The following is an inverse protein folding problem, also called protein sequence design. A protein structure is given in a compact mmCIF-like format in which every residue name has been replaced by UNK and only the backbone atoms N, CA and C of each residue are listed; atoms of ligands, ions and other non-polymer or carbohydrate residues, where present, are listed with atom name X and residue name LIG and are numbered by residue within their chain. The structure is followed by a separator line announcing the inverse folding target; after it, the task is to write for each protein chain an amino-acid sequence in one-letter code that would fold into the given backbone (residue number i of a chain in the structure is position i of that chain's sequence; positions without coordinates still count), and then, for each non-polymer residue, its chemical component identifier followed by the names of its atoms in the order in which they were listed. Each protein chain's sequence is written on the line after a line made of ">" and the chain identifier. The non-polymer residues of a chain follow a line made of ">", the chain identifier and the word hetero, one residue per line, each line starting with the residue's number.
data_IF_046627510053
#
_entry.id   IF_046627510053
#
_cell.length_a   1.000
_cell.length_b   1.000
_cell.length_c   1.000
_cell.angle_alpha   90.00
_cell.angle_beta   90.00
_cell.angle_gamma   90.00
#
_symmetry.space_group_name_H-M   'P 1'
#
loop_
_entity.id
_entity.type
_entity.pdbx_description
1 polymer ?
#
# COMPACT_ATOMS: atom_id res chain seq x y z
N UNK A 1 -6.67 11.60 -20.87
CA UNK A 1 -5.44 12.46 -20.32
C UNK A 1 -4.12 12.23 -20.77
N UNK A 2 -3.71 12.97 -21.97
CA UNK A 2 -2.72 12.95 -22.48
C UNK A 2 -1.23 12.88 -21.49
N UNK A 3 -0.64 12.09 -21.04
CA UNK A 3 0.71 11.85 -20.49
C UNK A 3 1.68 11.51 -21.46
N UNK A 4 2.32 13.12 -21.03
CA UNK A 4 3.89 13.29 -22.30
C UNK A 4 5.06 13.23 -20.96
N UNK A 5 5.68 11.60 -21.95
CA UNK A 5 6.97 11.64 -21.91
C UNK A 5 7.74 12.17 -22.17
N UNK A 6 7.62 13.16 -22.52
CA UNK A 6 9.41 14.53 -23.07
C UNK A 6 10.27 14.63 -22.50
N UNK A 7 10.32 13.94 -21.48
CA UNK A 7 11.56 13.75 -20.36
C UNK A 7 13.06 13.51 -20.52
N UNK A 8 12.80 12.78 -22.22
CA UNK A 8 14.13 12.00 -22.26
C UNK A 8 14.28 12.50 -23.54
N UNK A 9 15.59 13.28 -23.03
CA UNK A 9 16.10 13.74 -24.53
C UNK A 9 16.97 13.02 -25.14
N UNK A 10 16.47 12.09 -26.27
CA UNK A 10 16.70 11.83 -27.47
C UNK A 10 15.87 10.50 -28.39
N UNK A 11 14.80 10.53 -26.82
CA UNK A 11 13.40 9.89 -27.51
C UNK A 11 12.46 10.34 -28.17
N UNK A 12 12.15 9.58 -29.32
CA UNK A 12 11.05 10.20 -29.91
C UNK A 12 10.15 10.39 -29.02
N UNK A 13 9.31 11.38 -28.97
CA UNK A 13 8.43 11.60 -28.35
C UNK A 13 7.02 11.18 -28.37
N UNK A 14 6.91 10.34 -27.47
CA UNK A 14 5.72 9.22 -27.55
C UNK A 14 4.66 9.44 -26.60
N UNK A 15 3.49 9.88 -27.06
CA UNK A 15 1.94 10.34 -26.92
C UNK A 15 1.45 9.05 -26.74
N UNK A 16 1.03 8.91 -25.51
CA UNK A 16 -0.05 7.78 -24.78
C UNK A 16 -1.30 8.13 -24.65
N UNK A 17 -2.38 7.55 -25.54
CA UNK A 17 -3.62 7.76 -25.10
C UNK A 17 -3.93 6.94 -23.55
N UNK A 18 -4.15 7.79 -22.40
CA UNK A 18 -4.48 6.86 -21.54
C UNK A 18 -6.49 6.47 -21.37
N UNK A 19 -7.08 5.23 -21.60
CA UNK A 19 -8.47 5.42 -21.12
C UNK A 19 -9.01 4.47 -20.03
N UNK A 20 -9.72 5.10 -19.08
CA UNK A 20 -9.19 4.28 -17.84
C UNK A 20 -11.23 4.07 -17.27
N UNK A 21 -12.08 3.24 -17.01
CA UNK A 21 -12.92 2.88 -16.68
C UNK A 21 -13.59 2.29 -15.01
N UNK A 22 -13.63 2.80 -14.48
CA UNK A 22 -13.70 1.83 -12.71
C UNK A 22 -15.31 2.04 -12.38
N UNK A 23 -15.76 0.77 -11.98
CA UNK A 23 -16.80 0.95 -11.90
C UNK A 23 -17.01 0.04 -10.08
N UNK A 24 -17.46 0.81 -9.17
CA UNK A 24 -17.69 -0.17 -7.93
C UNK A 24 -19.32 -0.36 -7.02
N UNK A 25 -19.50 -1.08 -6.80
CA UNK A 25 -20.50 -1.54 -6.39
C UNK A 25 -20.71 -2.02 -4.96
N UNK A 26 -21.06 -2.00 -3.63
CA UNK A 26 -21.59 -2.76 -2.40
C UNK A 26 -22.70 -2.79 -1.70
N UNK A 27 -22.75 -3.78 -1.06
CA UNK A 27 -24.44 -3.61 -0.11
C UNK A 27 -23.74 -4.84 1.23
N UNK A 28 -24.31 -4.14 2.13
CA UNK A 28 -24.07 -4.92 3.52
C UNK A 28 -25.43 -4.89 4.14
N UNK A 29 -25.06 -6.29 5.20
CA UNK A 29 -26.16 -6.68 6.11
C UNK A 29 -25.94 -6.78 7.34
N UNK A 30 -26.03 -6.05 8.60
CA UNK A 30 -25.81 -6.15 9.96
C UNK A 30 -27.63 -7.08 10.78
N UNK A 31 -26.92 -7.53 11.34
CA UNK A 31 -28.36 -8.06 12.27
C UNK A 31 -27.57 -8.41 13.40
N UNK A 32 -27.63 -8.09 14.59
CA UNK A 32 -28.12 -8.56 15.96
C UNK A 32 -29.38 -9.62 16.66
N UNK A 33 -29.20 -10.51 16.83
CA UNK A 33 -30.51 -11.46 17.57
C UNK A 33 -30.20 -11.12 19.12
N UNK A 34 -31.41 -11.71 19.66
CA UNK A 34 -31.67 -11.95 21.16
C UNK A 34 -30.69 -12.70 22.01
N UNK A 35 -30.38 -13.85 21.32
CA UNK A 35 -29.23 -14.56 21.77
C UNK A 35 -27.54 -14.30 21.79
N UNK A 36 -27.57 -12.42 21.85
CA UNK A 36 -26.35 -11.63 21.52
C UNK A 36 -25.61 -12.06 20.00
N UNK A 37 -25.73 -13.19 19.17
CA UNK A 37 -25.24 -13.79 18.03
C UNK A 37 -25.12 -12.13 16.96
N UNK A 38 -24.05 -11.95 16.23
CA UNK A 38 -23.93 -10.57 15.64
C UNK A 38 -23.44 -11.08 14.05
N UNK A 39 -24.77 -11.26 12.90
CA UNK A 39 -24.23 -11.08 12.10
C UNK A 39 -23.79 -10.15 10.67
N UNK A 40 -23.16 -10.45 9.84
CA UNK A 40 -22.97 -9.69 9.08
C UNK A 40 -22.44 -10.48 8.00
N UNK A 41 -23.08 -9.55 7.03
CA UNK A 41 -22.90 -10.36 5.12
C UNK A 41 -22.66 -9.08 4.06
N UNK A 42 -22.05 -9.42 3.29
CA UNK A 42 -21.38 -8.68 2.35
C UNK A 42 -21.40 -9.15 1.13
N UNK A 43 -22.04 -8.33 0.09
CA UNK A 43 -21.44 -8.68 -1.23
C UNK A 43 -20.80 -7.20 -2.06
N UNK A 44 -19.67 -7.18 -3.12
CA UNK A 44 -19.72 -6.19 -3.23
C UNK A 44 -19.02 -6.53 -5.16
N UNK A 45 -18.92 -6.24 -6.14
CA UNK A 45 -18.71 -6.28 -7.39
C UNK A 45 -17.48 -4.86 -7.94
N UNK A 46 -16.84 -5.15 -8.40
CA UNK A 46 -15.81 -4.36 -8.90
C UNK A 46 -15.70 -4.44 -10.68
N UNK A 47 -15.45 -3.29 -11.36
CA UNK A 47 -14.78 -3.52 -12.11
C UNK A 47 -13.34 -2.37 -12.75
N UNK A 48 -12.89 -2.83 -13.38
CA UNK A 48 -11.55 -2.22 -13.68
C UNK A 48 -10.83 -2.71 -15.19
N UNK A 49 -11.09 -1.77 -15.73
CA UNK A 49 -10.22 -1.47 -17.64
C UNK A 49 -9.56 -0.34 -17.51
N UNK A 50 -8.38 -0.60 -17.71
CA UNK A 50 -7.48 0.30 -18.70
C UNK A 50 -6.63 0.14 -20.28
N UNK A 51 -7.41 1.38 -21.08
CA UNK A 51 -6.40 0.83 -22.22
C UNK A 51 -5.43 1.95 -22.00
N UNK A 52 -4.22 2.01 -22.69
CA UNK A 52 -3.24 2.35 -23.10
C UNK A 52 -2.81 1.92 -24.72
N UNK A 53 -2.90 3.39 -26.17
CA UNK A 53 -2.65 3.67 -26.96
C UNK A 53 -1.62 4.43 -27.69
N UNK A 54 -1.01 4.16 -28.24
CA UNK A 54 0.32 4.69 -28.77
C UNK A 54 0.16 5.71 -29.77
N UNK A 55 0.08 7.18 -29.58
CA UNK A 55 -0.83 7.87 -30.57
C UNK A 55 0.10 8.07 -31.51
N UNK A 56 1.25 7.76 -31.81
CA UNK A 56 2.74 7.70 -32.67
C UNK A 56 2.74 6.55 -33.52
N UNK A 57 1.73 5.43 -32.91
CA UNK A 57 1.92 3.75 -33.32
C UNK A 57 0.70 3.49 -33.05
N UNK A 58 -0.47 3.77 -34.37
CA UNK A 58 -1.84 3.10 -34.06
C UNK A 58 -1.71 1.95 -34.05
N UNK A 59 -0.68 1.24 -34.15
CA UNK A 59 -0.61 -0.29 -33.37
C UNK A 59 -0.60 -0.82 -32.31
N UNK A 60 0.14 0.30 -31.65
CA UNK A 60 0.68 -0.51 -29.72
C UNK A 60 -0.64 0.15 -29.28
N UNK A 61 -1.10 -1.22 -28.63
CA UNK A 61 -2.39 -1.23 -27.95
C UNK A 61 -2.04 -1.58 -26.73
N UNK A 62 -2.29 -1.53 -25.00
CA UNK A 62 -2.93 -2.61 -23.86
C UNK A 62 -3.67 -2.18 -23.58
N UNK A 63 -4.32 -3.54 -23.02
CA UNK A 63 -5.88 -3.17 -22.49
C UNK A 63 -5.51 -4.00 -21.26
N UNK A 64 -6.11 -3.90 -19.77
CA UNK A 64 -5.87 -4.56 -19.23
C UNK A 64 -7.21 -4.60 -18.33
N UNK A 65 -8.44 -5.41 -18.46
CA UNK A 65 -9.17 -5.55 -17.30
C UNK A 65 -9.43 -6.62 -16.08
N UNK A 66 -9.94 -6.10 -15.42
CA UNK A 66 -10.09 -7.03 -13.80
C UNK A 66 -11.71 -6.79 -13.40
N UNK A 67 -12.15 -7.76 -13.55
CA UNK A 67 -13.34 -8.16 -12.39
C UNK A 67 -13.58 -9.07 -11.15
N UNK A 68 -13.92 -8.12 -10.59
CA UNK A 68 -14.28 -9.05 -9.00
C UNK A 68 -15.51 -9.20 -8.49
N UNK A 69 -16.07 -10.34 -8.35
CA UNK A 69 -17.36 -10.49 -7.33
C UNK A 69 -16.96 -10.97 -6.04
N UNK A 70 -17.02 -10.02 -4.95
CA UNK A 70 -16.38 -10.60 -3.24
C UNK A 70 -18.01 -10.64 -2.54
N UNK A 71 -17.94 -12.15 -1.86
CA UNK A 71 -19.03 -12.14 -0.93
C UNK A 71 -18.24 -12.70 0.42
N UNK A 72 -19.11 -12.10 1.45
CA UNK A 72 -18.42 -12.22 2.72
C UNK A 72 -19.54 -12.68 3.67
N UNK A 73 -20.18 -13.68 4.40
CA UNK A 73 -20.62 -13.81 5.57
C UNK A 73 -19.98 -13.74 6.94
N UNK A 74 -20.57 -13.38 7.95
CA UNK A 74 -19.52 -14.05 9.84
C UNK A 74 -20.39 -13.79 10.38
N UNK A 75 -20.51 -14.17 11.46
CA UNK A 75 -21.06 -14.26 12.73
C UNK A 75 -20.21 -13.98 13.76
N UNK A 76 -20.22 -13.50 14.97
CA UNK A 76 -19.77 -13.58 16.34
C UNK A 76 -20.75 -13.81 17.44
N UNK A 77 -19.93 -13.59 18.39
CA UNK A 77 -20.60 -14.03 19.73
C UNK A 77 -19.56 -13.46 21.05
N UNK A 78 -19.97 -13.14 22.07
CA UNK A 78 -19.04 -12.95 23.33
C UNK A 78 -20.01 -14.13 24.02
N UNK A 79 -19.38 -15.24 24.08
CA UNK A 79 -19.79 -16.08 24.87
C UNK A 79 -19.98 -15.91 26.45
N UNK A 80 -18.75 -15.37 27.03
CA UNK A 80 -18.65 -14.72 27.90
C UNK A 80 -18.28 -13.74 28.51
N UNK A 81 -17.73 -12.70 29.61
CA UNK A 81 -16.82 -11.76 29.64
C UNK A 81 -15.72 -12.07 29.15
N UNK A 82 -15.19 -12.91 29.39
CA UNK A 82 -13.93 -13.69 29.24
C UNK A 82 -13.37 -14.48 27.49
N UNK A 83 -14.09 -14.55 26.97
CA UNK A 83 -14.64 -15.45 25.73
C UNK A 83 -15.38 -14.99 24.65
N UNK A 84 -14.76 -14.51 23.28
CA UNK A 84 -15.57 -13.93 21.86
C UNK A 84 -15.06 -15.40 20.88
N UNK A 85 -15.76 -15.17 20.07
CA UNK A 85 -15.57 -16.95 19.04
C UNK A 85 -16.04 -15.26 17.86
N UNK A 86 -15.34 -15.56 16.49
CA UNK A 86 -15.50 -14.89 15.44
C UNK A 86 -15.60 -16.30 14.32
N UNK A 87 -16.34 -16.68 13.56
CA UNK A 87 -16.26 -17.41 12.11
C UNK A 87 -16.67 -17.04 10.99
N UNK A 88 -16.57 -17.67 9.92
CA UNK A 88 -17.29 -16.71 8.81
C UNK A 88 -16.56 -17.65 7.37
N UNK A 89 -16.92 -17.00 6.20
CA UNK A 89 -16.64 -17.57 4.73
C UNK A 89 -16.37 -17.16 4.15
N UNK A 90 -15.84 -16.44 2.98
CA UNK A 90 -15.56 -15.61 1.75
C UNK A 90 -15.36 -16.15 0.74
N UNK A 91 -15.42 -15.53 -0.34
CA UNK A 91 -15.52 -15.78 -1.75
C UNK A 91 -15.08 -14.91 -2.66
N UNK A 92 -14.25 -15.07 -3.31
CA UNK A 92 -13.68 -14.09 -4.71
C UNK A 92 -14.31 -14.80 -6.07
N UNK A 93 -14.42 -14.03 -6.63
CA UNK A 93 -15.22 -14.95 -8.15
C UNK A 93 -14.10 -13.70 -9.07
N UNK A 94 -13.18 -14.02 -9.55
CA UNK A 94 -12.50 -12.92 -10.28
C UNK A 94 -12.11 -13.38 -11.77
N UNK A 95 -12.34 -12.27 -12.51
CA UNK A 95 -11.80 -12.26 -14.03
C UNK A 95 -10.44 -11.21 -14.38
N UNK A 96 -9.60 -12.04 -14.50
CA UNK A 96 -8.45 -10.91 -15.36
C UNK A 96 -8.39 -10.99 -16.42
N UNK A 97 -8.46 -10.31 -17.80
CA UNK A 97 -8.07 -10.20 -18.86
C UNK A 97 -6.53 -9.04 -19.57
N UNK A 98 -5.21 -9.88 -19.99
CA UNK A 98 -4.39 -8.64 -20.91
C UNK A 98 -4.57 -8.69 -21.77
N UNK A 99 -4.66 -8.14 -22.77
CA UNK A 99 -4.26 -8.20 -24.48
C UNK A 99 -2.84 -6.83 -24.95
N UNK A 100 -1.81 -7.65 -25.06
CA UNK A 100 -0.87 -6.35 -25.58
C UNK A 100 -0.09 -6.94 -27.21
N UNK A 101 -0.85 -5.59 -27.80
CA UNK A 101 -0.48 -5.46 -29.06
C UNK A 101 0.52 -4.48 -29.05
N UNK A 102 1.51 -5.02 -30.32
CA UNK A 102 2.95 -4.33 -30.49
C UNK A 102 3.94 -4.49 -31.69
N UNK A 103 4.01 -3.29 -32.74
CA UNK A 103 4.61 -3.89 -33.76
C UNK A 103 5.89 -2.98 -33.48
N UNK A 104 7.26 -3.92 -34.49
CA UNK A 104 8.11 -3.44 -33.91
C UNK A 104 8.64 -2.88 -35.68
N UNK A 105 9.43 -2.03 -36.13
CA UNK A 105 9.66 -1.82 -37.19
C UNK A 105 10.16 -2.61 -38.37
N UNK A 106 10.68 -3.37 -37.70
CA UNK A 106 11.80 -4.62 -38.74
C UNK A 106 11.48 -5.82 -38.44
N UNK A 107 10.47 -6.22 -37.32
CA UNK A 107 10.27 -7.62 -36.91
C UNK A 107 8.89 -8.13 -36.84
N UNK A 108 8.41 -8.90 -37.03
CA UNK A 108 7.30 -9.91 -36.43
C UNK A 108 6.73 -9.16 -35.16
N UNK A 109 5.29 -8.83 -35.37
CA UNK A 109 4.62 -7.78 -34.03
C UNK A 109 4.54 -8.73 -32.59
N UNK A 110 4.40 -8.28 -31.83
CA UNK A 110 4.01 -8.85 -30.61
C UNK A 110 2.20 -9.05 -30.33
N UNK A 111 1.85 -9.94 -30.75
CA UNK A 111 0.39 -10.19 -30.11
C UNK A 111 -0.01 -11.00 -29.46
N UNK A 112 -0.32 -10.50 -28.30
CA UNK A 112 -0.75 -11.45 -26.83
C UNK A 112 -1.79 -11.60 -26.14
N UNK A 113 -2.73 -12.60 -25.41
CA UNK A 113 -3.76 -12.62 -24.71
C UNK A 113 -3.77 -13.21 -23.88
N UNK A 114 -3.81 -13.20 -22.43
CA UNK A 114 -3.89 -13.59 -21.25
C UNK A 114 -5.11 -13.47 -20.21
N UNK A 115 -6.02 -14.77 -20.08
CA UNK A 115 -7.14 -14.47 -19.43
C UNK A 115 -6.99 -15.79 -18.30
N UNK A 116 -7.58 -15.10 -17.16
CA UNK A 116 -7.79 -16.28 -15.87
C UNK A 116 -8.59 -15.57 -15.51
N UNK A 117 -9.84 -17.04 -14.72
CA UNK A 117 -10.86 -16.84 -13.98
C UNK A 117 -11.06 -17.67 -12.61
N UNK A 118 -9.87 -16.76 -11.59
CA UNK A 118 -9.45 -18.12 -10.13
C UNK A 118 -10.83 -17.45 -9.50
N UNK A 119 -11.30 -18.29 -8.88
CA UNK A 119 -12.59 -18.42 -8.11
C UNK A 119 -11.37 -18.76 -6.10
N UNK A 120 -11.25 -18.28 -5.73
CA UNK A 120 -10.96 -17.78 -4.06
C UNK A 120 -11.80 -18.20 -3.19
N UNK A 121 -11.61 -19.21 -2.57
CA UNK A 121 -12.82 -19.32 -0.89
C UNK A 121 -12.15 -19.86 0.38
N UNK A 122 -12.65 -19.05 0.94
CA UNK A 122 -12.19 -19.09 2.11
C UNK A 122 -13.15 -19.09 3.42
N UNK A 123 -12.24 -20.16 4.39
CA UNK A 123 -13.04 -20.47 5.80
C UNK A 123 -12.05 -19.37 7.20
N UNK A 124 -12.90 -18.72 7.81
CA UNK A 124 -12.03 -18.25 8.92
C UNK A 124 -12.58 -18.93 10.09
N UNK A 125 -11.66 -18.56 11.09
CA UNK A 125 -12.30 -19.09 13.04
C UNK A 125 -11.52 -18.16 13.50
N UNK A 126 -11.56 -16.99 14.41
CA UNK A 126 -10.80 -16.84 15.58
C UNK A 126 -11.53 -16.80 16.96
N UNK A 127 -10.31 -16.72 17.98
CA UNK A 127 -11.59 -17.19 19.00
C UNK A 127 -10.45 -16.34 19.99
N UNK A 128 -11.10 -15.04 20.84
CA UNK A 128 -10.24 -13.67 21.44
C UNK A 128 -10.99 -14.32 23.26
N UNK A 129 -9.51 -14.88 23.82
CA UNK A 129 -9.71 -15.02 25.53
C UNK A 129 -9.21 -13.42 26.09
N UNK A 130 -9.66 -12.91 27.22
CA UNK A 130 -9.50 -12.57 28.48
C UNK A 130 -9.21 -12.85 29.44
N UNK A 131 -7.84 -13.33 29.71
CA UNK A 131 -7.72 -14.16 31.24
C UNK A 131 -7.74 -13.28 32.16
N UNK A 132 -7.53 -12.08 32.27
CA UNK A 132 -7.63 -11.15 32.81
C UNK A 132 -7.50 -9.48 32.70
N UNK A 133 -8.60 -8.56 32.68
CA UNK A 133 -8.98 -7.40 32.16
C UNK A 133 -7.77 -6.57 31.38
N UNK A 134 -6.49 -6.72 31.82
CA UNK A 134 -5.42 -5.93 31.11
C UNK A 134 -4.95 -7.01 30.15
N UNK A 135 -5.33 -8.20 29.90
CA UNK A 135 -4.78 -9.14 29.20
C UNK A 135 -5.43 -9.63 27.79
N UNK A 136 -5.23 -9.27 26.49
CA UNK A 136 -6.21 -10.34 25.69
C UNK A 136 -4.83 -11.13 24.39
N UNK A 137 -5.72 -11.98 24.80
CA UNK A 137 -4.90 -13.31 24.00
C UNK A 137 -5.78 -13.40 22.45
N UNK A 138 -5.19 -13.45 21.13
CA UNK A 138 -6.48 -13.98 20.02
C UNK A 138 -5.95 -15.18 18.96
N UNK A 139 -6.50 -16.01 19.07
CA UNK A 139 -5.83 -17.34 18.37
C UNK A 139 -7.06 -17.16 16.97
N UNK A 140 -6.12 -17.38 15.84
CA UNK A 140 -7.25 -16.98 14.59
C UNK A 140 -6.53 -18.06 13.30
N UNK A 141 -7.54 -18.76 12.49
CA UNK A 141 -7.09 -19.75 11.53
C UNK A 141 -7.83 -19.07 10.34
N UNK A 142 -7.38 -19.06 9.41
CA UNK A 142 -8.17 -18.74 7.74
C UNK A 142 -7.58 -19.96 7.04
N UNK A 143 -8.36 -20.84 6.34
CA UNK A 143 -8.27 -21.48 5.28
C UNK A 143 -8.78 -20.88 3.78
N UNK A 144 -8.27 -21.08 2.74
CA UNK A 144 -8.22 -20.67 1.89
C UNK A 144 -8.10 -21.94 0.80
N UNK A 145 -8.91 -21.93 -0.58
CA UNK A 145 -8.72 -22.75 -1.43
C UNK A 145 -8.95 -21.51 -3.03
N UNK A 146 -8.06 -22.38 -3.71
CA UNK A 146 -7.78 -21.40 -4.87
C UNK A 146 -8.09 -22.21 -6.28
N UNK A 147 -8.90 -21.97 -7.00
CA UNK A 147 -9.28 -22.95 -8.13
C UNK A 147 -8.16 -23.18 -9.33
N UNK A 148 -7.19 -22.21 -9.18
CA UNK A 148 -6.14 -22.22 -9.96
C UNK A 148 -5.39 -23.12 -10.30
N UNK A 149 -4.88 -23.73 -8.80
CA UNK A 149 -3.91 -24.64 -9.00
C UNK A 149 -4.43 -25.96 -7.43
N UNK A 150 -5.68 -25.23 -7.05
CA UNK A 150 -6.59 -26.31 -6.45
C UNK A 150 -5.99 -27.14 -4.89
N UNK A 151 -5.19 -25.99 -4.82
CA UNK A 151 -4.37 -25.85 -3.14
C UNK A 151 -5.24 -25.11 -1.75
N UNK A 152 -5.28 -25.84 -0.95
CA UNK A 152 -5.47 -25.23 0.58
C UNK A 152 -4.38 -24.49 1.35
N UNK A 153 -4.27 -23.22 1.55
CA UNK A 153 -3.15 -22.86 2.00
C UNK A 153 -3.83 -22.94 3.63
N UNK A 154 -3.06 -22.80 4.43
CA UNK A 154 -3.25 -22.89 5.91
C UNK A 154 -2.67 -21.59 6.38
N UNK A 155 -3.29 -20.58 7.69
CA UNK A 155 -2.59 -19.32 7.52
C UNK A 155 -3.11 -18.96 9.25
N UNK A 156 -2.50 -19.61 10.16
CA UNK A 156 -2.32 -19.48 11.94
C UNK A 156 -1.95 -18.43 12.05
N UNK A 157 -2.34 -17.67 13.11
CA UNK A 157 -2.52 -16.21 13.63
C UNK A 157 -2.58 -16.29 14.77
N UNK A 158 -1.29 -15.41 15.79
CA UNK A 158 -1.53 -15.46 17.13
C UNK A 158 -1.45 -13.67 17.57
N UNK A 159 -1.76 -12.97 18.10
CA UNK A 159 -2.07 -11.66 19.19
C UNK A 159 -2.35 -11.61 20.28
N UNK A 160 -1.40 -11.27 21.12
CA UNK A 160 -1.31 -10.75 22.57
C UNK A 160 -0.93 -9.37 22.76
N UNK A 161 -2.05 -8.48 23.59
CA UNK A 161 -2.58 -7.37 23.85
C UNK A 161 -2.20 -7.33 25.73
N UNK A 162 -1.19 -6.66 26.56
CA UNK A 162 -1.65 -5.95 27.61
C UNK A 162 -1.19 -5.04 28.02
N UNK A 163 -2.44 -4.40 28.85
CA UNK A 163 -3.16 -3.20 28.31
C UNK A 163 -2.26 -2.90 30.51
N UNK A 164 -1.80 -1.45 30.19
CA UNK A 164 -1.12 -1.26 31.36
C UNK A 164 -1.18 0.69 31.38
N UNK A 165 -2.74 0.55 32.11
CA UNK A 165 -3.54 1.93 31.89
C UNK A 165 -3.34 2.59 30.23
N UNK A 166 -2.67 3.57 30.55
CA UNK A 166 -2.42 4.07 28.69
C UNK A 166 -1.64 4.03 28.13
N UNK A 167 -0.84 2.31 28.34
CA UNK A 167 -0.01 2.14 27.44
C UNK A 167 -0.28 0.48 27.06
N UNK A 168 -0.36 0.24 25.91
CA UNK A 168 -0.40 -1.23 25.42
C UNK A 168 0.80 -1.66 24.42
N UNK A 169 1.22 -2.85 25.01
CA UNK A 169 2.09 -3.64 24.74
C UNK A 169 1.45 -4.41 24.20
N UNK A 170 1.92 -5.18 22.72
CA UNK A 170 1.40 -5.99 21.62
C UNK A 170 2.45 -6.77 21.12
N UNK A 171 2.41 -8.61 20.92
CA UNK A 171 2.89 -9.17 20.10
C UNK A 171 2.37 -9.96 19.44
N UNK A 172 2.53 -10.28 17.50
CA UNK A 172 1.64 -10.83 16.75
C UNK A 172 2.99 -11.85 16.25
N UNK A 173 2.23 -13.10 15.82
CA UNK A 173 2.97 -13.90 14.87
C UNK A 173 1.66 -14.39 14.01
N UNK A 174 2.62 -14.40 12.59
CA UNK A 174 0.99 -15.15 11.64
C UNK A 174 1.72 -15.65 10.18
N UNK A 175 1.21 -16.68 10.02
CA UNK A 175 1.56 -16.90 8.03
C UNK A 175 0.45 -15.96 7.46
N UNK A 176 0.63 -15.62 6.33
CA UNK A 176 -0.22 -14.90 5.61
C UNK A 176 0.35 -15.29 4.28
N UNK A 177 -0.92 -15.99 3.33
CA UNK A 177 -0.73 -16.38 1.84
C UNK A 177 -1.70 -15.25 1.21
N UNK A 178 -0.89 -15.03 -0.30
CA UNK A 178 -1.84 -14.57 -1.55
C UNK A 178 -1.48 -14.75 -2.78
N UNK A 179 -2.51 -15.10 -3.92
CA UNK A 179 -2.07 -15.23 -4.78
C UNK A 179 -0.90 -14.20 -5.81
N UNK A 180 0.36 -14.62 -6.44
CA UNK A 180 0.94 -14.06 -7.09
C UNK A 180 -0.47 -13.03 -7.78
N UNK A 181 0.61 -11.19 -8.43
CA UNK A 181 -0.41 -10.95 -8.69
C UNK A 181 -1.07 -11.44 -10.47
N UNK A 182 -2.17 -10.71 -10.76
CA UNK A 182 -2.77 -11.47 -12.12
C UNK A 182 -1.92 -11.65 -13.23
N UNK A 183 -1.40 -10.57 -13.84
CA UNK A 183 -0.50 -10.73 -14.54
C UNK A 183 0.44 -11.89 -14.54
N UNK A 184 1.01 -12.24 -13.48
CA UNK A 184 2.20 -13.40 -13.71
C UNK A 184 1.21 -14.62 -13.66
N UNK A 185 0.12 -14.79 -12.96
CA UNK A 185 -0.60 -15.69 -13.13
C UNK A 185 -1.47 -16.05 -14.43
N UNK A 186 -1.86 -15.11 -15.45
CA UNK A 186 -2.33 -15.14 -16.49
C UNK A 186 -0.90 -15.64 -17.32
N UNK A 187 0.60 -15.59 -17.15
CA UNK A 187 1.88 -16.58 -18.28
C UNK A 187 1.49 -18.00 -17.54
N UNK A 188 1.69 -17.38 -16.25
CA UNK A 188 1.66 -18.97 -15.58
C UNK A 188 0.89 -19.45 -14.39
N UNK A 189 -0.39 -19.99 -14.89
CA UNK A 189 -1.38 -20.32 -13.83
C UNK A 189 -1.18 -21.54 -12.56
N UNK A 190 0.13 -22.64 -12.86
CA UNK A 190 0.54 -23.24 -12.12
C UNK A 190 1.17 -23.00 -10.69
N UNK A 191 1.63 -21.23 -10.43
CA UNK A 191 2.14 -20.60 -9.52
C UNK A 191 1.59 -20.76 -8.08
N UNK A 192 2.55 -21.15 -7.45
CA UNK A 192 1.70 -21.56 -5.73
C UNK A 192 1.36 -20.22 -5.29
N UNK A 193 0.58 -20.10 -4.60
CA UNK A 193 0.33 -18.99 -3.73
C UNK A 193 1.56 -18.35 -2.80
N UNK A 194 2.35 -17.05 -3.03
CA UNK A 194 3.04 -16.46 -2.08
C UNK A 194 2.55 -16.62 -0.15
N UNK A 195 3.44 -16.71 -0.02
CA UNK A 195 3.78 -16.91 1.68
C UNK A 195 4.59 -15.52 2.06
N UNK A 196 4.11 -15.41 3.58
CA UNK A 196 4.66 -14.40 4.78
C UNK A 196 4.54 -15.09 5.77
N UNK A 197 5.62 -15.51 6.65
CA UNK A 197 5.72 -15.28 7.80
C UNK A 197 6.29 -14.19 9.08
N UNK A 198 5.11 -13.46 9.40
CA UNK A 198 5.51 -12.04 9.83
C UNK A 198 5.42 -12.49 11.60
N UNK A 199 6.37 -11.59 12.24
CA UNK A 199 6.46 -11.11 13.64
C UNK A 199 6.59 -9.75 13.70
N UNK A 200 5.77 -9.15 14.74
CA UNK A 200 5.57 -8.45 15.24
C UNK A 200 5.58 -7.61 16.96
N UNK A 201 6.27 -6.92 17.04
CA UNK A 201 6.29 -6.55 18.54
C UNK A 201 6.25 -5.01 18.77
N UNK A 202 5.48 -4.63 19.58
CA UNK A 202 5.15 -3.07 20.07
C UNK A 202 4.67 -2.72 20.90
N UNK A 203 4.94 -0.90 21.02
CA UNK A 203 4.15 -0.87 22.27
C UNK A 203 3.89 0.46 21.99
N UNK A 204 2.90 1.17 22.25
CA UNK A 204 1.83 2.19 22.55
C UNK A 204 1.35 2.84 23.68
N UNK A 205 1.75 4.06 23.46
CA UNK A 205 0.92 5.04 24.55
C UNK A 205 -0.15 5.93 23.85
N UNK A 206 -1.66 5.93 24.50
CA UNK A 206 -2.38 7.33 23.89
C UNK A 206 -2.85 7.46 25.24
N UNK A 207 -2.97 8.84 25.97
CA UNK A 207 -3.49 9.54 26.93
C UNK A 207 -3.13 11.36 26.52
N UNK A 208 -3.64 12.20 27.43
CA UNK A 208 -3.70 13.76 27.58
C UNK A 208 -3.19 14.21 25.88
N UNK A 209 -3.73 13.85 24.89
CA UNK A 209 -3.42 14.41 23.45
C UNK A 209 -2.28 14.38 23.22
N UNK A 210 -1.74 12.83 23.66
CA UNK A 210 -0.54 12.41 22.60
C UNK A 210 -0.67 10.71 22.33
N UNK A 211 -0.04 10.44 21.47
CA UNK A 211 0.28 9.27 20.70
C UNK A 211 1.44 8.48 20.51
N UNK A 212 1.86 7.77 21.48
CA UNK A 212 3.66 7.33 20.40
C UNK A 212 3.20 5.74 20.28
N UNK A 213 3.84 5.32 19.26
CA UNK A 213 4.07 3.69 18.99
C UNK A 213 5.27 3.40 18.65
N UNK A 214 5.65 2.56 19.00
CA UNK A 214 7.01 1.88 18.84
C UNK A 214 6.90 0.53 18.21
N UNK A 215 7.49 -0.31 16.93
CA UNK A 215 7.11 -1.62 16.48
C UNK A 215 8.59 -2.17 15.78
N UNK A 216 8.61 -3.13 16.28
CA UNK A 216 9.89 -3.88 15.76
C UNK A 216 8.94 -4.77 15.12
N UNK A 217 9.14 -5.29 13.72
CA UNK A 217 9.22 -6.53 12.63
C UNK A 217 10.03 -7.61 12.24
N UNK A 218 9.67 -8.68 12.00
CA UNK A 218 10.33 -9.38 11.21
C UNK A 218 9.24 -10.00 10.17
N UNK A 219 10.00 -9.94 8.65
CA UNK A 219 9.08 -10.90 7.50
C UNK A 219 9.77 -11.66 6.70
N UNK A 220 9.30 -12.70 6.99
CA UNK A 220 9.86 -13.65 5.72
C UNK A 220 9.34 -14.61 4.89
N UNK A 221 9.39 -14.35 3.51
CA UNK A 221 8.61 -14.60 2.21
C UNK A 221 9.45 -15.62 1.79
N UNK A 222 8.14 -16.30 0.96
CA UNK A 222 8.59 -17.98 0.73
C UNK A 222 7.71 -18.16 -0.62
N UNK A 223 8.33 -18.78 -1.77
CA UNK A 223 7.40 -19.00 -2.71
C UNK A 223 6.96 -17.81 -3.68
N UNK A 224 7.86 -16.71 -3.76
CA UNK A 224 7.35 -15.46 -4.58
C UNK A 224 7.53 -15.85 -5.91
N UNK A 225 6.85 -15.10 -6.70
CA UNK A 225 7.30 -15.58 -8.06
C UNK A 225 8.61 -15.24 -9.13
N UNK A 226 9.26 -15.68 -9.24
CA UNK A 226 10.57 -16.06 -10.01
C UNK A 226 10.46 -16.06 -11.45
N UNK A 227 10.94 -15.14 -12.13
CA UNK A 227 12.07 -15.52 -13.90
C UNK A 227 13.21 -16.40 -13.73
N UNK A 228 13.01 -17.97 -13.99
CA UNK A 228 14.62 -18.22 -14.22
C UNK A 228 14.56 -18.55 -15.38
N UNK A 229 15.75 -19.09 -16.05
CA UNK A 229 16.32 -19.33 -17.11
C UNK A 229 16.19 -20.96 -17.26
N UNK A 230 15.08 -21.10 -18.28
CA UNK A 230 14.55 -22.93 -18.44
C UNK A 230 15.82 -23.66 -18.70
N UNK A 231 15.66 -24.52 -18.77
CA UNK A 231 17.03 -25.36 -19.35
C UNK A 231 17.17 -25.90 -20.40
N UNK A 232 15.75 -25.61 -21.54
CA UNK A 232 15.67 -26.09 -22.91
C UNK A 232 15.13 -24.69 -23.28
N UNK A 233 16.83 -24.43 -24.20
CA UNK A 233 16.42 -23.55 -25.12
C UNK A 233 16.58 -21.97 -24.24
N UNK A 234 17.31 -21.72 -23.44
CA UNK A 234 17.25 -20.98 -22.47
C UNK A 234 16.27 -19.68 -22.26
N UNK A 235 14.62 -20.29 -22.83
CA UNK A 235 13.28 -20.09 -22.42
C UNK A 235 13.24 -19.17 -20.92
N UNK A 236 12.59 -18.30 -20.58
CA UNK A 236 12.89 -17.30 -19.69
C UNK A 236 11.44 -18.79 -18.71
N UNK A 237 11.39 -19.24 -17.68
CA UNK A 237 10.64 -19.62 -17.40
C UNK A 237 9.89 -18.85 -15.47
N UNK A 238 8.84 -18.93 -15.32
CA UNK A 238 7.80 -18.67 -14.79
C UNK A 238 7.79 -19.50 -13.24
N UNK A 239 8.72 -19.21 -12.26
CA UNK A 239 8.46 -20.11 -10.78
C UNK A 239 8.34 -19.72 -9.80
N UNK A 240 7.82 -20.84 -8.73
CA UNK A 240 7.14 -20.28 -7.56
C UNK A 240 8.63 -20.15 -6.43
N UNK A 241 9.98 -20.14 -7.10
CA UNK A 241 11.27 -20.49 -6.45
C UNK A 241 11.77 -19.32 -5.70
N UNK A 242 10.88 -17.89 -5.90
CA UNK A 242 11.47 -16.50 -5.17
C UNK A 242 11.18 -16.85 -3.46
N UNK A 243 12.27 -16.23 -2.54
CA UNK A 243 12.24 -15.94 -1.10
C UNK A 243 12.32 -14.32 -1.23
N UNK A 244 12.46 -14.34 0.42
CA UNK A 244 12.93 -13.02 0.97
C UNK A 244 12.93 -12.86 2.32
N UNK A 245 13.23 -11.39 2.75
CA UNK A 245 13.05 -11.06 4.11
C UNK A 245 12.60 -9.36 4.09
N UNK A 246 12.08 -9.06 4.92
CA UNK A 246 11.80 -7.56 5.65
C UNK A 246 11.91 -7.42 7.02
N UNK A 247 12.66 -6.52 7.87
CA UNK A 247 13.12 -6.30 8.87
C UNK A 247 13.36 -4.85 9.20
N UNK A 248 13.12 -4.10 10.61
CA UNK A 248 13.34 -3.07 11.04
C UNK A 248 12.19 -2.93 12.10
N UNK A 249 12.05 -1.65 12.50
CA UNK A 249 11.11 -1.04 13.06
C UNK A 249 10.53 0.35 12.55
N UNK A 250 9.59 0.78 13.21
CA UNK A 250 8.74 2.03 13.12
C UNK A 250 8.54 3.09 14.45
N UNK A 251 8.70 3.76 14.41
CA UNK A 251 8.39 4.77 15.15
C UNK A 251 7.31 5.84 14.50
N UNK A 252 6.43 6.27 15.89
CA UNK A 252 5.30 7.35 15.12
C UNK A 252 5.16 8.05 16.88
N UNK A 253 5.29 9.46 16.64
CA UNK A 253 4.85 10.36 17.56
C UNK A 253 3.98 11.45 17.40
N UNK A 254 2.72 11.40 17.94
CA UNK A 254 1.92 12.89 17.50
C UNK A 254 1.45 13.20 19.36
N UNK A 255 1.96 14.79 19.47
CA UNK A 255 1.61 15.44 20.67
C UNK A 255 1.21 16.57 20.16
N UNK A 256 0.14 16.96 21.38
CA UNK A 256 -0.50 18.42 20.99
C UNK A 256 -0.40 19.24 22.25
N UNK A 257 0.54 18.90 22.52
CA UNK A 257 0.53 19.51 24.44
C UNK A 257 1.93 19.43 25.03
N UNK A 258 3.10 19.21 24.21
CA UNK A 258 4.22 19.42 24.42
C UNK A 258 4.37 21.26 24.89
N UNK A 259 4.36 21.36 23.15
CA UNK A 259 4.26 22.75 22.97
C UNK A 259 3.07 23.47 22.83
N UNK A 260 2.61 24.70 23.97
CA UNK A 260 1.60 25.49 23.10
C UNK A 260 1.22 26.01 21.68
N UNK A 261 0.09 25.74 21.27
CA UNK A 261 -0.63 25.93 19.95
C UNK A 261 0.22 25.29 18.65
N UNK A 262 1.44 24.12 19.31
CA UNK A 262 2.29 23.02 18.28
C UNK A 262 2.01 21.72 18.81
N UNK A 263 1.40 21.35 16.97
CA UNK A 263 0.81 20.07 17.13
C UNK A 263 2.22 19.47 16.31
N UNK A 264 2.83 18.06 16.31
CA UNK A 264 3.91 17.36 16.09
C UNK A 264 3.50 16.36 15.89
N UNK A 265 4.05 15.78 14.30
CA UNK A 265 3.72 14.45 13.83
C UNK A 265 4.88 13.81 13.44
N UNK A 266 5.79 13.02 14.08
CA UNK A 266 7.40 12.41 13.18
C UNK A 266 6.65 10.82 12.84
N UNK A 267 7.12 10.72 12.36
CA UNK A 267 6.97 9.28 11.68
C UNK A 267 8.43 8.42 11.36
N UNK A 268 9.11 7.62 11.70
CA UNK A 268 10.57 7.27 11.31
C UNK A 268 10.62 5.73 10.85
N UNK A 269 10.77 5.32 9.84
CA UNK A 269 10.85 3.64 9.70
C UNK A 269 12.11 3.22 9.20
N UNK A 270 12.93 2.36 10.02
CA UNK A 270 14.12 1.78 9.00
C UNK A 270 13.73 0.36 8.74
N UNK A 271 13.86 0.17 7.75
CA UNK A 271 13.56 -1.07 7.13
C UNK A 271 14.99 -1.66 6.36
N UNK A 272 15.26 -3.28 6.21
CA UNK A 272 16.26 -3.92 5.56
C UNK A 272 15.66 -4.65 4.93
N UNK A 273 15.10 -5.00 3.26
CA UNK A 273 14.66 -5.82 2.73
C UNK A 273 15.24 -6.70 1.38
N UNK A 274 15.65 -8.03 1.51
CA UNK A 274 16.03 -8.15 0.15
C UNK A 274 15.06 -9.73 -0.67
N UNK A 275 14.87 -9.47 -1.42
CA UNK A 275 14.11 -10.28 -2.02
C UNK A 275 14.74 -10.78 -3.27
N UNK A 276 14.80 -12.15 -3.50
CA UNK A 276 14.90 -12.70 -4.80
C UNK A 276 12.90 -13.25 -5.71
N UNK A 277 13.08 -11.75 -6.30
CA UNK A 277 11.55 -12.59 -7.14
C UNK A 277 11.49 -11.89 -8.30
N UNK A 278 10.41 -12.24 -9.19
CA UNK A 278 10.21 -11.83 -10.46
C UNK A 278 11.80 -11.81 -11.42
N UNK A 279 12.33 -10.69 -11.68
CA UNK A 279 13.33 -10.39 -13.04
C UNK A 279 14.62 -10.53 -11.94
N UNK A 280 14.68 -10.46 -10.89
CA UNK A 280 15.64 -10.75 -10.10
C UNK A 280 16.42 -11.70 -9.50
N UNK A 281 17.36 -12.14 -9.88
CA UNK A 281 18.42 -13.32 -10.44
C UNK A 281 18.63 -13.53 -8.75
N UNK A 282 19.04 -12.94 -7.91
CA UNK A 282 19.57 -12.78 -6.80
C UNK A 282 19.04 -12.15 -5.64
N UNK A 283 19.20 -12.59 -4.12
CA UNK A 283 18.82 -12.33 -3.11
C UNK A 283 19.48 -10.66 -2.90
N UNK A 284 18.77 -9.69 -3.66
CA UNK A 284 19.08 -8.44 -3.60
C UNK A 284 17.79 -7.23 -2.57
N UNK A 285 18.42 -6.12 -3.11
CA UNK A 285 17.68 -4.77 -2.03
C UNK A 285 16.13 -4.49 -3.32
N UNK A 286 15.07 -4.60 -3.28
CA UNK A 286 13.90 -4.18 -4.53
C UNK A 286 13.84 -2.51 -4.80
N UNK A 287 14.13 -2.62 -6.01
CA UNK A 287 13.83 -0.96 -6.39
C UNK A 287 13.22 -0.06 -5.52
N UNK A 288 12.13 -0.31 -4.92
CA UNK A 288 11.16 0.66 -4.44
C UNK A 288 11.56 0.51 -2.82
N UNK A 289 12.39 -0.23 -2.30
CA UNK A 289 12.93 -0.75 -0.75
C UNK A 289 13.78 0.78 -0.45
N UNK A 290 13.66 1.46 0.54
CA UNK A 290 14.46 2.36 1.04
C UNK A 290 14.83 2.24 2.56
N UNK A 291 16.32 2.23 3.34
CA UNK A 291 16.52 1.92 4.59
C UNK A 291 15.77 3.14 5.25
N UNK A 292 15.75 4.36 5.31
CA UNK A 292 15.03 4.74 5.86
C UNK A 292 14.28 5.70 5.71
N UNK A 293 12.81 6.08 6.00
CA UNK A 293 11.50 7.14 5.99
C UNK A 293 11.75 7.74 6.95
N UNK A 294 11.49 8.44 6.70
CA UNK A 294 11.23 10.00 7.72
C UNK A 294 10.15 11.03 7.22
N UNK A 295 8.68 11.04 8.25
CA UNK A 295 8.17 12.13 7.91
C UNK A 295 8.13 13.54 8.80
N UNK A 296 8.06 14.27 9.03
CA UNK A 296 7.79 15.53 10.02
C UNK A 296 6.98 16.29 9.46
N UNK A 297 6.03 16.31 10.44
CA UNK A 297 4.69 17.69 10.17
C UNK A 297 4.34 18.06 11.37
N UNK A 298 4.57 19.45 11.42
CA UNK A 298 4.31 20.58 12.44
C UNK A 298 3.21 21.21 12.07
N UNK A 299 2.20 21.50 12.89
CA UNK A 299 0.85 22.27 12.83
C UNK A 299 0.94 23.51 13.82
N UNK A 300 1.45 24.34 13.67
CA UNK A 300 1.43 26.34 14.53
C UNK A 300 -0.04 26.98 14.39
N UNK A 301 -0.67 26.90 15.63
CA UNK A 301 -1.61 27.33 15.74
C UNK A 301 -1.60 29.33 16.35
N UNK A 302 -2.06 30.02 15.29
CA UNK A 302 -1.99 31.34 15.67
C UNK A 302 -3.12 32.18 16.05
N UNK A 303 -3.86 31.94 17.05
CA UNK A 303 -5.45 32.03 17.49
C UNK A 303 -5.75 34.05 17.37
N UNK A 304 -4.36 34.43 17.84
CA UNK A 304 -4.78 35.91 17.44
C UNK A 304 -5.38 36.42 16.04
N UNK A 305 -4.43 35.98 15.01
CA UNK A 305 -4.52 36.20 13.61
C UNK A 305 -5.75 35.14 12.72
N UNK A 306 -6.24 34.08 13.55
CA UNK A 306 -7.09 33.06 12.91
C UNK A 306 -6.25 32.34 11.77
N UNK A 307 -4.83 31.86 12.20
CA UNK A 307 -4.08 31.30 11.19
C UNK A 307 -3.32 30.43 11.86
N UNK A 308 -2.85 29.35 10.61
CA UNK A 308 -2.35 28.17 10.79
C UNK A 308 -1.48 27.88 10.06
N UNK A 309 -0.13 27.74 10.57
CA UNK A 309 1.09 27.36 9.75
C UNK A 309 1.40 26.03 9.98
N UNK A 310 1.24 25.34 8.69
CA UNK A 310 1.57 23.86 8.25
C UNK A 310 3.07 23.76 8.20
N UNK A 311 3.88 22.73 8.01
CA UNK A 311 5.37 22.77 7.84
C UNK A 311 5.20 20.93 7.43
N UNK A 312 5.65 20.57 6.55
CA UNK A 312 5.85 19.04 6.41
C UNK A 312 7.06 18.91 5.41
N UNK A 313 8.00 18.03 6.28
CA UNK A 313 9.62 17.51 5.43
C UNK A 313 9.08 16.17 5.90
N UNK A 314 9.20 15.42 4.15
CA UNK A 314 9.51 14.26 3.87
C UNK A 314 11.07 13.82 3.50
N UNK A 315 11.47 12.86 4.14
CA UNK A 315 12.74 12.11 3.49
C UNK A 315 12.61 10.76 3.60
N UNK A 316 13.60 10.51 2.56
CA UNK A 316 13.74 8.75 2.54
C UNK A 316 15.63 8.51 1.98
N UNK A 317 15.94 7.77 2.40
CA UNK A 317 17.09 6.96 1.98
C UNK A 317 16.95 7.20 0.42
N UNK A 318 17.99 6.89 -0.82
CA UNK A 318 18.46 6.73 -1.85
C UNK A 318 17.51 5.39 -2.30
N UNK A 319 16.99 5.63 -3.48
CA UNK A 319 16.47 3.77 -4.01
C UNK A 319 17.93 2.99 -4.19
N UNK A 320 17.55 1.84 -4.50
CA UNK A 320 18.82 1.21 -4.87
C UNK A 320 18.07 1.40 -6.32
N UNK A 321 19.11 1.24 -7.73
CA UNK A 321 19.14 1.05 -9.18
C UNK A 321 20.13 0.40 -9.29
N UNK A 322 20.24 -0.40 -10.73
CA UNK A 322 21.45 -1.42 -11.63
C UNK A 322 21.99 -0.24 -11.96
N UNK A 323 22.99 -0.33 -11.66
CA UNK A 323 24.35 0.34 -12.42
C UNK A 323 24.96 -0.32 -13.19
N UNK A 324 24.82 -0.67 -14.65
CA UNK A 324 25.32 -1.38 -15.31
C UNK A 324 27.06 -1.48 -15.54
N UNK A 325 27.35 -0.59 -14.74
CA UNK A 325 29.20 -0.18 -14.77
C UNK A 325 29.76 -1.13 -13.53
N UNK A 326 28.26 -1.39 -12.71
CA UNK A 326 29.17 -1.95 -11.42
C UNK A 326 28.59 -3.56 -11.62
N UNK A 327 29.25 -4.18 -10.23
CA UNK A 327 29.32 -6.10 -10.76
C UNK A 327 27.99 -6.14 -9.50
N UNK A 328 26.80 -7.42 -10.03
CA UNK A 328 25.86 -7.37 -9.23
C UNK A 328 24.34 -6.36 -9.55
N UNK A 329 23.43 -7.05 -8.99
CA UNK A 329 22.23 -6.72 -9.46
C UNK A 329 21.66 -5.31 -8.33
N UNK A 330 21.33 -4.42 -8.69
CA UNK A 330 20.64 -3.15 -7.60
C UNK A 330 21.61 -2.64 -6.83
N UNK A 331 23.18 -2.20 -7.31
CA UNK A 331 24.62 -2.22 -7.14
C UNK A 331 24.73 -0.71 -6.63
N UNK A 332 23.51 -0.16 -7.01
CA UNK A 332 24.09 1.66 -6.70
C UNK A 332 22.52 2.31 -6.27
N UNK A 333 22.77 3.12 -5.75
CA UNK A 333 21.39 4.25 -4.74
C UNK A 333 21.38 5.57 -5.36
N UNK A 334 20.33 5.57 -5.77
CA UNK A 334 20.07 7.33 -6.22
C UNK A 334 20.02 8.61 -5.11
N UNK A 335 20.41 9.49 -5.18
CA UNK A 335 20.54 10.58 -4.47
C UNK A 335 19.23 10.74 -3.29
N UNK A 336 19.35 10.69 -1.74
CA UNK A 336 18.38 10.61 -1.08
C UNK A 336 17.10 12.02 -1.45
N UNK A 337 16.15 11.14 -1.33
CA UNK A 337 15.07 12.11 -1.86
C UNK A 337 14.70 13.08 -0.38
N UNK A 338 14.71 14.85 -0.30
CA UNK A 338 13.72 15.20 0.78
C UNK A 338 13.23 16.34 -0.44
N UNK A 339 11.75 16.42 0.48
CA UNK A 339 10.87 17.47 0.04
C UNK A 339 10.26 18.32 1.29
N UNK A 340 10.36 19.70 1.56
CA UNK A 340 9.99 20.54 2.27
C UNK A 340 8.54 21.29 1.47
N UNK A 341 7.59 21.24 2.31
CA UNK A 341 6.02 21.98 2.34
C UNK A 341 5.85 22.38 3.00
N UNK A 342 4.85 23.50 2.33
CA UNK A 342 4.35 24.61 3.64
C UNK A 342 2.92 24.94 3.10
N UNK A 343 2.17 24.89 4.10
CA UNK A 343 0.85 25.23 4.28
C UNK A 343 0.52 26.37 5.25
N UNK A 344 -0.48 27.47 4.54
CA UNK A 344 -1.00 28.44 5.36
C UNK A 344 -2.13 28.57 5.33
N UNK A 345 -2.96 28.18 6.51
CA UNK A 345 -4.54 28.05 6.57
C UNK A 345 -5.11 29.73 7.29
N UNK A 346 -5.69 30.51 6.79
CA UNK A 346 -5.86 31.70 7.95
C UNK A 346 -7.81 32.42 7.43
N UNK A 347 -7.82 32.28 9.03
CA UNK A 347 -9.47 32.47 8.56
C UNK A 347 -9.70 33.48 9.25
N UNK A 348 -10.09 34.67 7.92
CA UNK A 348 -10.37 35.75 8.10
C UNK A 348 -11.64 36.14 9.00
N UNK A 349 -13.09 34.80 8.62
CA UNK A 349 -13.71 35.42 9.71
C UNK A 349 -14.68 33.37 9.63
N UNK A 350 -15.13 33.13 10.57
CA UNK A 350 -15.49 32.27 10.89
C UNK A 350 -16.25 31.76 10.11
N UNK A 351 -17.07 31.80 8.50
CA UNK A 351 -17.74 31.65 7.14
C UNK A 351 -16.58 31.37 6.24
N UNK A 352 -14.97 32.01 6.57
CA UNK A 352 -14.09 31.96 5.18
C UNK A 352 -13.32 31.49 5.80
N UNK A 353 -12.24 30.57 5.05
CA UNK A 353 -11.03 29.81 4.70
C UNK A 353 -10.67 30.33 3.82
N UNK A 354 -8.90 30.53 4.01
CA UNK A 354 -8.04 31.07 2.50
C UNK A 354 -6.78 30.08 2.99
N UNK A 355 -6.79 28.95 2.04
CA UNK A 355 -5.43 28.04 2.22
C UNK A 355 -4.39 28.32 1.19
N UNK A 356 -3.31 29.00 1.09
CA UNK A 356 -2.07 28.24 0.53
C UNK A 356 -1.04 27.20 0.47
N UNK A 357 -0.59 26.24 -0.06
CA UNK A 357 0.17 25.58 0.03
C UNK A 357 1.10 25.53 -1.09
N UNK A 358 2.65 25.27 -1.01
CA UNK A 358 3.28 24.93 -1.81
C UNK A 358 4.36 24.11 -1.60
N UNK A 359 4.47 23.01 -2.24
CA UNK A 359 4.84 21.56 -2.05
C UNK A 359 6.75 21.98 -2.94
N UNK A 360 7.67 21.04 -2.10
CA UNK A 360 9.00 21.21 -2.46
C UNK A 360 9.54 22.73 -2.40
N UNK A 361 9.43 23.72 -1.71
CA UNK A 361 10.05 24.69 -1.57
C UNK A 361 11.45 25.26 -1.65
N UNK A 362 12.08 24.48 -1.07
CA UNK A 362 13.70 23.89 -1.44
C UNK A 362 14.00 23.97 -3.04
N UNK A 363 12.82 23.41 -3.61
CA UNK A 363 12.96 23.48 -5.01
C UNK A 363 14.25 22.22 -5.67
N UNK A 364 14.39 21.00 -4.42
CA UNK A 364 15.46 20.15 -4.75
C UNK A 364 14.65 19.20 -5.79
N UNK A 365 15.63 18.94 -6.77
CA UNK A 365 15.50 17.85 -7.73
C UNK A 365 15.85 16.63 -7.06
N UNK A 366 14.21 15.89 -7.01
CA UNK A 366 14.20 14.66 -6.37
C UNK A 366 14.46 13.31 -7.26
N UNK A 367 15.71 12.53 -7.97
CA UNK A 367 15.56 11.34 -7.92
C UNK A 367 14.73 10.00 -7.79
N UNK A 368 13.88 9.97 -9.01
CA UNK A 368 13.34 8.27 -8.48
C UNK A 368 14.04 7.06 -8.77
N UNK A 369 14.56 7.17 -10.07
CA UNK A 369 15.72 6.05 -10.08
C UNK A 369 16.80 6.48 -11.31
N UNK A 370 17.05 5.59 -11.87
CA UNK A 370 18.24 5.99 -13.12
C UNK A 370 18.55 4.91 -14.16
N UNK A 371 17.81 5.08 -15.37
CA UNK A 371 18.40 4.54 -16.83
C UNK A 371 19.23 4.90 -17.24
N UNK A 372 20.49 3.99 -17.70
CA UNK A 372 21.23 4.36 -18.62
C UNK A 372 22.12 5.42 -17.89
N UNK A 373 22.48 5.45 -16.35
CA UNK A 373 23.26 6.98 -16.06
C UNK A 373 22.28 8.04 -15.60
N UNK A 374 20.84 8.22 -16.61
CA UNK A 374 20.02 9.60 -16.56
C UNK A 374 18.90 9.57 -15.35
N UNK A 375 19.25 10.34 -15.06
CA UNK A 375 18.28 10.42 -13.57
C UNK A 375 16.84 10.70 -14.08
N UNK A 376 16.22 9.81 -13.51
CA UNK A 376 14.76 9.88 -13.31
C UNK A 376 13.76 10.97 -12.66
N UNK A 377 13.72 12.29 -12.67
CA UNK A 377 13.21 13.17 -11.84
C UNK A 377 11.16 12.93 -12.14
N UNK A 378 10.87 13.65 -11.17
CA UNK A 378 9.67 14.21 -10.96
C UNK A 378 9.26 15.00 -12.38
N UNK A 379 8.36 15.00 -13.04
CA UNK A 379 7.44 16.08 -13.91
C UNK A 379 7.41 17.18 -13.55
N UNK A 380 7.01 17.21 -12.45
CA UNK A 380 6.49 18.88 -11.57
C UNK A 380 7.16 18.59 -10.00
N UNK A 381 8.61 19.68 -9.95
CA UNK A 381 8.96 19.97 -8.59
C UNK A 381 8.85 20.30 -7.64
N UNK A 382 7.70 21.31 -7.91
CA UNK A 382 6.92 22.06 -7.12
C UNK A 382 5.36 22.12 -7.51
N UNK A 383 4.66 23.04 -6.45
CA UNK A 383 3.22 23.17 -7.32
C UNK A 383 2.71 24.24 -6.17
N UNK A 384 1.61 25.01 -6.16
CA UNK A 384 1.58 26.06 -5.44
C UNK A 384 -0.13 25.87 -5.77
N UNK A 385 -0.32 25.92 -4.48
CA UNK A 385 -1.98 25.94 -4.58
C UNK A 385 -3.03 27.62 -3.82
N UNK A 386 -3.48 27.91 -4.04
CA UNK A 386 -4.67 28.72 -3.72
C UNK A 386 -6.04 28.62 -3.47
N UNK A 387 -7.07 28.55 -2.26
CA UNK A 387 -8.10 28.25 -2.30
C UNK A 387 -8.92 29.18 -1.15
N UNK A 388 -10.07 29.69 -1.47
CA UNK A 388 -10.83 30.22 -0.89
C UNK A 388 -12.23 28.98 -0.65
N UNK A 389 -12.46 28.79 0.56
CA UNK A 389 -13.51 28.67 0.98
C UNK A 389 -14.79 29.67 1.32
N UNK A 390 -16.18 29.76 1.22
CA UNK A 390 -17.12 30.38 1.25
C UNK A 390 -17.93 29.71 2.15
N UNK A 391 -18.76 29.76 3.39
CA UNK A 391 -19.86 28.95 3.94
C UNK A 391 -20.72 30.11 4.21
N UNK A 392 -21.93 29.48 2.65
CA UNK A 392 -23.12 30.70 2.87
C UNK A 392 -24.48 30.15 3.67
N UNK A 393 -24.11 29.06 4.75
CA UNK A 393 -25.16 29.12 5.81
C UNK A 393 -25.22 30.28 7.20
N UNK A 394 -26.22 29.98 7.80
CA UNK A 394 -26.55 30.67 9.16
C UNK A 394 -25.68 30.50 9.84
N UNK A 395 -25.19 28.99 10.30
CA UNK A 395 -24.57 28.45 11.41
C UNK A 395 -22.73 28.46 10.50
N UNK A 396 -21.95 29.41 11.86
CA UNK A 396 -20.70 29.33 11.59
C UNK A 396 -19.68 27.85 11.24
N UNK A 397 -19.40 27.85 10.09
CA UNK A 397 -18.85 26.37 10.17
C UNK A 397 -17.68 26.35 10.52
N UNK A 398 -16.38 27.48 10.79
CA UNK A 398 -15.12 27.34 11.15
C UNK A 398 -14.70 27.96 12.65
N UNK A 399 -13.88 27.29 13.52
CA UNK A 399 -12.99 28.11 14.70
C UNK A 399 -11.86 27.22 14.65
N UNK A 400 -10.55 28.42 14.82
CA UNK A 400 -9.66 28.14 15.38
C UNK A 400 -9.47 27.63 16.46
N UNK A 401 -10.15 27.21 17.23
CA UNK A 401 -9.76 26.83 18.61
C UNK A 401 -10.29 25.08 18.08
N UNK A 402 -11.05 24.46 16.84
CA UNK A 402 -11.51 23.41 16.70
C UNK A 402 -10.10 22.90 15.87
N UNK A 403 -9.42 23.59 15.57
CA UNK A 403 -8.28 22.64 14.74
C UNK A 403 -6.30 22.37 15.88
#
# INVERSE_FOLDING_TARGET
>A
DHTDFSNYEGAERRLFDLNENNFYLNTTFRKRTSGGWNWFAGVAFSFFEQKIGNVSLSTDHWMEQQQELHAKAKVFKRISPAFRLDMGVESFIRRYENRYQYQMKEAEGIDSHHEINPTISAGFLSATYYPVEQLKAELSVRTEYTSLNEKVNFSPRLAVNYYLGDVVLSATAGRYTQLPVSRLLAQENKLKSESCIQYNVGAQYEGDGRFYKAELYYKKYDRLALVEKGTVDAAEVLTSGGYGYSKGFDLFFNDRVLLKNLEYQLSYTYNIAKRKFQEYTELTTPQYATRHNASLVLKYSIPRIGTIVGLTNRFSSGRPYHNPDLPGLMNDHVKPYNSLDLGLTFLPSKKVIIHASATNILCRKNEFGRVNNKAILASNDHFFYIGVFITLGKKAAYDVSNF
#
